data_IF_033696152280
#
_entry.id   IF_033696152280
#
_cell.length_a   1.000
_cell.length_b   1.000
_cell.length_c   1.000
_cell.angle_alpha   90.00
_cell.angle_beta   90.00
_cell.angle_gamma   90.00
#
_symmetry.space_group_name_H-M   'P 1'
#
loop_
_entity.id
_entity.type
_entity.pdbx_description
1 polymer ?
#
# COMPACT_ATOMS: atom_id res chain seq x y z
N UNK A 1 6.73 23.94 -33.85
CA UNK A 1 5.96 23.41 -34.53
C UNK A 1 6.31 24.68 -35.84
N UNK A 2 7.41 25.67 -35.78
CA UNK A 2 7.26 26.93 -36.51
C UNK A 2 8.93 26.73 -37.56
N UNK A 3 9.66 25.55 -37.02
CA UNK A 3 11.32 26.08 -37.74
C UNK A 3 11.41 25.31 -38.76
N UNK A 4 10.28 24.07 -38.61
CA UNK A 4 10.15 23.34 -40.13
C UNK A 4 9.71 24.48 -41.01
N UNK A 5 8.60 24.56 -41.06
CA UNK A 5 7.82 25.64 -42.24
C UNK A 5 8.67 26.41 -42.35
N UNK A 6 9.52 27.07 -41.52
CA UNK A 6 10.20 28.49 -41.98
C UNK A 6 11.62 27.84 -42.71
N UNK A 7 12.18 26.58 -42.50
CA UNK A 7 13.22 26.03 -43.58
C UNK A 7 12.71 25.81 -44.65
N UNK A 8 11.37 25.17 -45.00
CA UNK A 8 10.45 24.96 -46.58
C UNK A 8 10.35 25.96 -46.69
N UNK A 9 9.99 27.09 -46.14
CA UNK A 9 9.34 28.34 -47.52
C UNK A 9 10.85 28.97 -48.14
N UNK A 10 12.05 28.68 -47.08
CA UNK A 10 13.23 29.20 -47.77
C UNK A 10 13.90 28.63 -48.93
N UNK A 11 13.39 26.97 -48.98
CA UNK A 11 14.10 26.17 -49.64
C UNK A 11 13.16 26.58 -50.99
N UNK A 12 12.05 26.43 -50.89
CA UNK A 12 10.69 26.72 -52.22
C UNK A 12 11.22 28.05 -52.66
N UNK A 13 11.95 29.31 -52.34
CA UNK A 13 12.29 30.37 -53.00
C UNK A 13 14.05 30.55 -53.46
N UNK A 14 14.71 29.63 -53.29
CA UNK A 14 15.92 28.78 -53.81
C UNK A 14 15.42 28.23 -55.23
N UNK A 15 14.26 27.20 -54.84
CA UNK A 15 14.06 26.23 -56.41
C UNK A 15 13.21 27.50 -57.50
N UNK A 16 13.06 28.28 -57.43
CA UNK A 16 12.42 29.01 -58.01
C UNK A 16 13.17 30.12 -58.95
N UNK A 17 14.20 30.47 -58.20
CA UNK A 17 15.22 31.50 -58.29
C UNK A 17 16.31 30.23 -59.68
N UNK A 18 16.42 29.32 -59.68
CA UNK A 18 16.98 28.61 -60.71
C UNK A 18 16.51 28.03 -61.81
N UNK A 19 14.94 28.24 -61.92
CA UNK A 19 14.33 28.06 -62.69
C UNK A 19 14.29 29.06 -64.18
N UNK A 20 14.45 29.99 -64.04
CA UNK A 20 14.55 31.23 -65.05
C UNK A 20 15.38 31.12 -66.26
N UNK A 21 16.52 30.19 -65.97
CA UNK A 21 17.51 29.97 -66.34
C UNK A 21 17.88 29.21 -67.36
N UNK A 22 16.95 28.31 -68.50
CA UNK A 22 17.06 27.92 -69.08
C UNK A 22 16.09 27.77 -70.57
N UNK A 23 17.13 27.62 -71.61
CA UNK A 23 16.67 27.50 -73.20
C UNK A 23 15.81 26.38 -73.81
N UNK A 24 14.56 27.11 -74.14
CA UNK A 24 14.03 25.96 -75.54
C UNK A 24 13.87 24.36 -75.34
N UNK A 25 12.83 24.18 -76.14
CA UNK A 25 12.92 22.96 -76.86
C UNK A 25 12.15 22.58 -78.67
N UNK A 26 12.73 22.68 -79.40
CA UNK A 26 12.50 22.19 -80.80
C UNK A 26 12.03 21.56 -81.02
N UNK A 27 10.43 21.08 -82.27
CA UNK A 27 10.30 19.62 -82.66
C UNK A 27 10.82 19.38 -83.52
N UNK A 28 11.00 17.82 -83.86
CA UNK A 28 11.66 17.13 -84.65
C UNK A 28 10.36 16.91 -85.87
N UNK A 29 10.99 16.76 -87.11
CA UNK A 29 10.97 15.71 -88.25
C UNK A 29 11.61 15.18 -88.56
N UNK A 30 11.38 13.83 -89.30
CA UNK A 30 11.94 12.71 -90.09
C UNK A 30 12.91 13.25 -91.77
N UNK A 31 13.94 12.35 -91.49
CA UNK A 31 14.94 11.96 -92.59
C UNK A 31 14.75 11.27 -93.59
N UNK A 32 14.51 11.62 -94.67
CA UNK A 32 14.78 10.57 -95.71
C UNK A 32 16.00 11.24 -96.99
N UNK A 33 17.03 9.92 -96.88
CA UNK A 33 18.13 9.48 -97.44
C UNK A 33 17.64 9.23 -99.03
N UNK A 34 18.80 10.41 -100.30
CA UNK A 34 19.51 9.54 -101.14
C UNK A 34 20.34 10.25 -101.30
N UNK A 35 21.52 9.97 -101.01
CA UNK A 35 23.15 10.07 -101.67
C UNK A 35 23.12 10.16 -103.23
N UNK A 36 22.95 10.54 -103.87
CA UNK A 36 24.05 11.19 -105.54
C UNK A 36 25.10 11.94 -105.18
N UNK A 37 26.19 11.64 -105.05
CA UNK A 37 27.30 12.07 -105.21
C UNK A 37 27.19 12.99 -106.49
N UNK A 38 27.41 14.47 -106.47
CA UNK A 38 28.20 15.42 -107.40
C UNK A 38 28.12 16.87 -106.53
N UNK A 39 29.48 17.55 -106.85
CA UNK A 39 29.74 18.60 -105.99
C UNK A 39 28.55 19.52 -106.89
N UNK A 40 28.41 20.64 -106.25
CA UNK A 40 28.01 22.41 -106.64
C UNK A 40 26.58 22.26 -106.26
N UNK A 41 26.83 23.39 -104.96
CA UNK A 41 25.10 24.59 -104.59
C UNK A 41 24.14 23.73 -104.61
N UNK A 42 23.55 23.17 -103.32
CA UNK A 42 22.00 23.19 -103.66
C UNK A 42 21.03 24.56 -103.76
N UNK A 43 20.33 24.99 -105.22
CA UNK A 43 19.62 25.40 -105.80
C UNK A 43 18.39 25.29 -104.87
N UNK A 44 17.36 26.00 -104.31
CA UNK A 44 15.93 26.35 -103.73
C UNK A 44 15.20 27.19 -104.63
N UNK A 45 13.46 27.27 -104.84
CA UNK A 45 12.90 28.52 -105.82
C UNK A 45 12.24 28.70 -104.33
N UNK A 46 12.37 30.02 -104.45
CA UNK A 46 10.94 30.20 -103.41
C UNK A 46 10.20 31.41 -104.52
N UNK A 47 9.13 31.35 -104.61
CA UNK A 47 8.53 31.66 -105.72
C UNK A 47 7.42 33.37 -104.80
N UNK A 48 7.88 34.30 -105.85
CA UNK A 48 7.08 35.79 -105.80
C UNK A 48 6.36 36.02 -105.88
N UNK A 49 5.26 36.80 -105.76
CA UNK A 49 3.83 36.75 -106.52
C UNK A 49 4.16 37.39 -107.94
N UNK A 50 5.13 37.20 -108.36
CA UNK A 50 4.83 38.01 -109.67
C UNK A 50 6.15 37.07 -110.80
N UNK A 51 5.81 35.92 -110.48
CA UNK A 51 5.91 35.01 -111.61
C UNK A 51 7.42 35.20 -112.63
N UNK A 52 8.51 35.51 -112.41
CA UNK A 52 9.75 35.00 -112.31
C UNK A 52 10.62 34.22 -111.37
N UNK A 53 11.03 33.37 -111.61
CA UNK A 53 12.03 32.94 -110.84
C UNK A 53 13.92 32.90 -110.92
N UNK A 54 14.16 33.89 -109.74
CA UNK A 54 15.52 33.70 -109.54
C UNK A 54 16.09 32.76 -108.71
N UNK A 55 17.51 32.26 -109.31
CA UNK A 55 18.62 31.07 -108.17
C UNK A 55 19.25 32.03 -107.26
N UNK A 56 19.03 31.77 -106.36
CA UNK A 56 20.04 32.29 -105.14
C UNK A 56 21.21 31.42 -104.66
N UNK A 57 22.55 31.67 -104.56
CA UNK A 57 23.11 30.62 -103.68
C UNK A 57 23.31 31.16 -102.87
N UNK A 58 23.57 30.45 -101.79
CA UNK A 58 23.55 30.56 -100.19
C UNK A 58 25.60 29.93 -100.34
N UNK A 59 25.98 31.06 -99.38
CA UNK A 59 27.84 30.89 -99.44
C UNK A 59 27.89 30.34 -97.94
N UNK A 60 29.29 29.61 -98.18
CA UNK A 60 29.36 29.44 -95.94
C UNK A 60 29.66 30.70 -95.19
N UNK A 61 29.95 31.63 -95.83
CA UNK A 61 30.00 33.04 -94.96
C UNK A 61 28.65 33.34 -94.43
N UNK A 62 27.70 33.28 -94.75
CA UNK A 62 26.69 33.27 -94.37
C UNK A 62 25.96 32.88 -92.52
N UNK A 63 26.48 31.37 -92.73
CA UNK A 63 26.67 30.66 -91.70
C UNK A 63 28.04 31.31 -90.52
N UNK A 64 27.70 32.86 -90.47
CA UNK A 64 29.00 33.44 -88.99
C UNK A 64 27.60 34.05 -87.82
N UNK A 65 27.54 33.01 -87.30
CA UNK A 65 26.81 33.92 -85.75
C UNK A 65 27.36 35.41 -85.57
N UNK A 66 26.92 36.35 -85.78
CA UNK A 66 27.10 37.29 -84.64
C UNK A 66 27.60 37.38 -83.15
N UNK A 67 28.74 37.63 -82.96
CA UNK A 67 28.92 37.10 -81.48
C UNK A 67 28.07 39.02 -80.66
N UNK A 68 27.15 38.83 -80.54
CA UNK A 68 26.79 39.86 -80.02
C UNK A 68 27.61 40.37 -78.24
N UNK A 69 27.94 41.36 -78.80
CA UNK A 69 29.08 41.59 -76.97
C UNK A 69 28.16 42.85 -76.50
N UNK A 70 27.25 41.98 -75.73
CA UNK A 70 25.90 43.32 -75.14
C UNK A 70 27.00 43.53 -74.01
N UNK A 71 27.32 45.11 -74.48
CA UNK A 71 27.38 46.29 -73.42
C UNK A 71 26.52 46.43 -71.79
N UNK A 72 26.26 45.68 -71.61
CA UNK A 72 25.66 45.48 -70.48
C UNK A 72 26.64 45.61 -68.72
N UNK A 73 27.63 46.25 -68.94
CA UNK A 73 28.76 45.86 -67.47
C UNK A 73 28.36 46.70 -66.43
N UNK A 74 27.76 47.91 -66.60
CA UNK A 74 27.42 48.65 -65.17
C UNK A 74 26.46 48.70 -64.64
N UNK A 75 25.38 48.77 -65.56
CA UNK A 75 24.19 48.92 -65.00
C UNK A 75 23.67 47.09 -63.98
N UNK A 76 24.09 46.46 -64.39
CA UNK A 76 23.99 45.39 -63.93
C UNK A 76 24.72 45.00 -62.17
N UNK A 77 25.91 45.38 -62.50
CA UNK A 77 26.71 45.63 -61.16
C UNK A 77 26.10 46.51 -60.16
N UNK A 78 25.62 47.46 -60.62
CA UNK A 78 24.63 48.03 -59.16
C UNK A 78 23.43 47.46 -58.86
N UNK A 79 22.72 46.69 -59.35
CA UNK A 79 21.70 45.91 -58.99
C UNK A 79 21.90 44.99 -57.95
N UNK A 80 22.98 43.63 -58.35
CA UNK A 80 23.86 43.07 -58.03
C UNK A 80 24.27 43.74 -56.37
N UNK A 81 25.03 44.91 -56.22
CA UNK A 81 25.80 45.26 -54.79
C UNK A 81 24.44 45.62 -54.19
N UNK A 82 23.05 46.20 -54.50
CA UNK A 82 22.21 46.07 -53.78
C UNK A 82 21.00 45.13 -53.14
N UNK A 83 21.55 43.77 -54.20
CA UNK A 83 21.06 42.91 -53.62
C UNK A 83 21.91 42.08 -52.40
N UNK A 84 23.36 42.14 -52.49
CA UNK A 84 23.91 41.73 -51.66
C UNK A 84 23.43 42.81 -50.50
N UNK A 85 23.50 43.89 -50.16
CA UNK A 85 23.37 44.53 -49.20
C UNK A 85 21.75 44.15 -48.61
N UNK A 86 21.02 44.28 -49.30
CA UNK A 86 19.57 43.83 -48.53
C UNK A 86 19.43 42.21 -48.01
N UNK A 87 20.43 41.33 -48.71
CA UNK A 87 20.28 40.05 -48.19
C UNK A 87 21.59 40.45 -46.93
N UNK A 88 22.04 41.47 -46.73
CA UNK A 88 23.22 41.41 -45.59
C UNK A 88 22.09 42.25 -44.43
N UNK A 89 21.30 42.40 -44.43
CA UNK A 89 20.46 43.60 -43.40
C UNK A 89 19.39 42.52 -43.30
N UNK A 90 18.92 41.28 -44.20
CA UNK A 90 18.57 40.68 -44.22
C UNK A 90 19.04 39.58 -42.74
N UNK A 91 19.92 39.13 -43.39
CA UNK A 91 21.02 38.22 -42.09
C UNK A 91 21.09 39.15 -41.09
N UNK A 92 21.10 40.67 -40.66
CA UNK A 92 21.20 40.88 -39.38
C UNK A 92 20.31 40.57 -38.78
N UNK A 93 19.24 41.06 -39.19
CA UNK A 93 17.95 41.02 -38.61
C UNK A 93 17.23 39.83 -38.49
N UNK A 94 17.52 38.88 -39.00
CA UNK A 94 17.25 37.27 -38.32
C UNK A 94 18.18 36.61 -37.47
N UNK A 95 19.01 37.45 -37.49
CA UNK A 95 20.52 37.11 -36.18
C UNK A 95 19.93 38.02 -34.85
N UNK A 96 19.55 39.36 -35.17
CA UNK A 96 18.43 39.87 -34.28
C UNK A 96 17.47 39.12 -33.40
N UNK A 97 16.53 38.93 -34.35
CA UNK A 97 15.75 38.27 -33.92
C UNK A 97 15.97 36.75 -33.26
N UNK A 98 16.59 36.25 -33.63
CA UNK A 98 17.34 34.82 -33.08
C UNK A 98 17.73 35.17 -31.90
N UNK A 99 18.82 36.24 -31.64
CA UNK A 99 18.91 36.48 -30.05
C UNK A 99 17.98 37.00 -29.27
N UNK A 100 17.68 37.87 -29.49
CA UNK A 100 15.86 38.32 -28.86
C UNK A 100 14.96 37.24 -28.70
N UNK A 101 14.75 35.74 -29.25
CA UNK A 101 13.73 34.86 -28.80
C UNK A 101 14.84 33.78 -28.01
N UNK A 102 16.27 33.92 -28.08
CA UNK A 102 16.88 33.16 -27.00
C UNK A 102 16.99 34.33 -25.78
N UNK A 103 16.86 35.28 -25.61
CA UNK A 103 16.69 35.88 -24.24
C UNK A 103 15.41 35.55 -23.79
N UNK A 104 14.58 35.58 -24.60
CA UNK A 104 12.79 35.82 -23.57
C UNK A 104 13.13 33.62 -23.72
N UNK A 105 13.63 33.06 -24.30
CA UNK A 105 13.59 31.84 -24.09
C UNK A 105 14.62 31.19 -22.55
N UNK A 106 15.60 32.12 -22.29
CA UNK A 106 16.22 31.99 -20.87
C UNK A 106 15.51 32.19 -20.00
N UNK A 107 14.82 33.42 -20.44
CA UNK A 107 14.12 33.73 -18.89
C UNK A 107 12.59 32.75 -18.55
N UNK A 108 12.36 32.09 -19.88
CA UNK A 108 10.93 31.43 -19.79
C UNK A 108 11.41 30.15 -18.95
N UNK A 109 12.61 29.50 -19.41
CA UNK A 109 13.08 28.35 -19.03
C UNK A 109 13.83 28.71 -17.33
N UNK A 110 14.23 29.51 -16.70
CA UNK A 110 14.70 29.84 -15.52
C UNK A 110 13.10 29.60 -14.91
N UNK A 111 11.86 30.51 -15.18
CA UNK A 111 10.68 30.44 -14.34
C UNK A 111 10.39 29.33 -14.45
N UNK A 112 10.27 28.40 -15.48
CA UNK A 112 9.95 26.34 -15.23
C UNK A 112 10.64 26.21 -14.71
N UNK A 113 11.64 26.22 -14.59
CA UNK A 113 12.54 25.40 -13.79
C UNK A 113 12.48 26.05 -11.59
N UNK A 114 12.10 26.98 -11.18
CA UNK A 114 11.49 27.60 -10.48
C UNK A 114 10.24 26.93 -9.93
N UNK A 115 9.36 27.02 -10.65
CA UNK A 115 8.13 26.47 -10.80
C UNK A 115 8.34 24.99 -10.51
N UNK A 116 8.99 23.88 -11.51
CA UNK A 116 9.19 22.57 -11.04
C UNK A 116 9.98 22.57 -9.46
N UNK A 117 10.76 23.52 -9.38
CA UNK A 117 11.58 23.19 -7.89
C UNK A 117 10.65 23.12 -6.64
N UNK A 118 10.09 24.46 -6.95
CA UNK A 118 8.32 24.48 -5.79
C UNK A 118 7.65 23.50 -5.90
N UNK A 119 7.27 23.04 -6.89
CA UNK A 119 6.71 21.70 -6.96
C UNK A 119 7.18 20.54 -6.49
N UNK A 120 8.10 20.64 -6.89
CA UNK A 120 8.84 19.16 -6.03
C UNK A 120 9.65 19.85 -4.37
N UNK A 121 9.37 20.58 -4.00
CA UNK A 121 9.44 21.24 -2.75
C UNK A 121 8.39 20.94 -1.77
N UNK A 122 6.94 20.81 -2.20
CA UNK A 122 5.93 20.73 -1.88
C UNK A 122 5.29 19.64 -2.22
N UNK A 123 5.78 18.47 -2.63
CA UNK A 123 5.92 17.46 -3.20
C UNK A 123 6.40 16.52 -1.41
N UNK A 124 8.09 16.97 -1.61
CA UNK A 124 8.36 16.43 -0.37
C UNK A 124 7.94 17.32 1.03
N UNK A 125 7.18 18.22 1.19
CA UNK A 125 6.91 18.41 2.06
C UNK A 125 5.18 17.57 2.46
N UNK A 126 4.77 17.30 1.49
CA UNK A 126 3.40 16.98 1.92
C UNK A 126 3.86 15.14 1.96
N UNK A 127 5.10 14.54 1.62
CA UNK A 127 5.23 13.65 1.79
C UNK A 127 6.01 13.23 3.63
N UNK A 128 6.38 14.55 3.61
CA UNK A 128 6.62 14.39 5.29
C UNK A 128 5.56 14.63 6.16
N UNK A 129 4.70 15.05 5.89
CA UNK A 129 3.34 15.35 6.63
C UNK A 129 2.65 14.13 6.31
N UNK A 130 2.59 13.38 5.45
CA UNK A 130 1.88 11.42 5.54
C UNK A 130 2.87 11.03 6.45
N UNK A 131 4.26 10.68 5.77
CA UNK A 131 4.49 10.14 6.94
C UNK A 131 4.56 10.34 8.56
N UNK A 132 4.33 11.71 8.55
CA UNK A 132 4.49 11.76 10.43
C UNK A 132 2.90 12.12 10.17
N UNK A 133 1.96 11.79 9.99
CA UNK A 133 0.63 11.74 10.06
C UNK A 133 0.44 10.07 9.86
N UNK A 134 1.10 9.49 9.52
CA UNK A 134 0.93 8.08 9.69
C UNK A 134 1.80 7.30 10.97
N UNK A 135 3.44 8.01 11.27
CA UNK A 135 3.65 7.72 12.58
C UNK A 135 2.59 8.02 13.67
N UNK A 136 2.42 9.07 13.92
CA UNK A 136 1.34 9.54 15.04
C UNK A 136 -0.41 8.85 15.04
N UNK A 137 -0.98 8.70 13.93
CA UNK A 137 -1.56 7.12 13.67
C UNK A 137 -1.48 5.79 14.39
N UNK A 138 0.26 5.46 13.90
CA UNK A 138 0.46 4.34 14.73
C UNK A 138 0.41 3.87 15.91
N UNK A 139 1.10 5.47 16.55
CA UNK A 139 1.26 5.70 17.83
C UNK A 139 0.03 5.60 18.70
N UNK A 140 -0.84 6.40 18.09
CA UNK A 140 -2.04 6.39 18.81
C UNK A 140 -2.79 4.87 19.02
N UNK A 141 -2.77 4.18 17.59
CA UNK A 141 -3.33 2.69 17.77
C UNK A 141 -2.45 1.94 18.92
N UNK A 142 -1.38 2.05 18.84
CA UNK A 142 -0.79 1.14 20.03
C UNK A 142 -0.92 1.52 21.09
N UNK A 143 -0.88 2.58 21.79
CA UNK A 143 -0.87 3.14 22.52
C UNK A 143 -2.53 2.71 22.88
N UNK A 144 -3.65 3.06 21.95
CA UNK A 144 -5.04 2.58 22.57
C UNK A 144 -4.82 0.92 22.79
N UNK A 145 -4.36 0.19 21.90
CA UNK A 145 -4.26 -1.29 21.98
C UNK A 145 -3.92 -1.53 23.36
N UNK A 146 -2.53 -0.90 23.32
CA UNK A 146 -1.89 -1.47 25.06
C UNK A 146 -2.75 -0.95 26.25
N UNK A 147 -3.31 0.39 25.96
CA UNK A 147 -4.48 0.57 27.10
C UNK A 147 -5.61 -0.33 27.05
N UNK A 148 -6.05 -0.32 25.98
CA UNK A 148 -7.35 -1.61 25.88
C UNK A 148 -6.75 -2.87 26.97
N UNK A 149 -5.72 -3.27 26.22
CA UNK A 149 -5.05 -4.80 26.64
C UNK A 149 -5.03 -4.47 28.50
N UNK A 150 -4.12 -3.50 28.93
CA UNK A 150 -4.13 -3.21 30.37
C UNK A 150 -5.44 -3.14 31.28
N UNK A 151 -6.51 -2.61 30.73
CA UNK A 151 -7.83 -2.30 31.24
C UNK A 151 -8.49 -3.64 31.63
N UNK A 152 -8.42 -4.62 30.34
CA UNK A 152 -8.92 -5.94 30.20
C UNK A 152 -8.21 -6.70 31.44
N UNK A 153 -6.99 -6.81 30.91
CA UNK A 153 -6.22 -7.31 32.39
C UNK A 153 -6.55 -7.03 33.75
N UNK A 154 -6.53 -5.34 33.92
CA UNK A 154 -7.38 -5.11 35.70
C UNK A 154 -8.95 -5.40 35.84
N UNK A 155 -9.38 -5.60 34.68
CA UNK A 155 -11.08 -6.67 34.86
C UNK A 155 -10.80 -7.89 35.33
N UNK A 156 -10.27 -8.41 34.68
CA UNK A 156 -9.54 -9.51 35.29
C UNK A 156 -9.53 -9.85 36.54
N UNK A 157 -8.49 -9.25 36.85
CA UNK A 157 -7.50 -8.72 38.33
C UNK A 157 -8.77 -8.95 39.53
N UNK A 158 -9.51 -7.85 39.13
CA UNK A 158 -10.70 -7.16 40.03
C UNK A 158 -11.89 -8.53 40.01
N UNK A 159 -12.19 -8.77 38.87
CA UNK A 159 -13.11 -10.51 39.07
C UNK A 159 -12.68 -11.73 39.71
N UNK A 160 -11.32 -11.93 39.66
CA UNK A 160 -10.55 -12.91 40.57
C UNK A 160 -10.36 -12.60 41.83
N UNK A 161 -10.05 -11.26 42.04
CA UNK A 161 -10.36 -10.56 43.38
C UNK A 161 -11.83 -10.71 44.05
N UNK A 162 -12.51 -10.49 43.22
CA UNK A 162 -14.17 -10.25 43.76
C UNK A 162 -14.79 -11.48 43.92
N UNK A 163 -14.40 -12.56 42.85
CA UNK A 163 -14.47 -14.46 43.33
C UNK A 163 -14.08 -14.46 44.75
N UNK A 164 -13.19 -14.58 44.90
CA UNK A 164 -11.88 -14.92 46.01
C UNK A 164 -12.93 -14.38 47.18
N UNK A 165 -12.79 -13.39 46.91
CA UNK A 165 -13.52 -12.66 48.57
C UNK A 165 -14.97 -12.58 48.89
N UNK A 166 -15.66 -12.84 47.68
CA UNK A 166 -17.41 -13.87 47.72
C UNK A 166 -17.39 -14.83 47.81
N UNK A 167 -16.49 -15.86 47.87
CA UNK A 167 -16.42 -16.99 48.09
C UNK A 167 -16.01 -17.53 49.69
N UNK A 168 -14.75 -16.16 50.53
CA UNK A 168 -14.56 -16.05 52.10
C UNK A 168 -15.48 -15.79 52.13
N UNK A 169 -16.94 -14.86 51.73
CA UNK A 169 -17.77 -14.60 52.62
C UNK A 169 -18.70 -15.62 52.96
N UNK A 170 -19.14 -16.91 51.82
CA UNK A 170 -19.82 -17.64 51.29
C UNK A 170 -19.88 -18.91 52.76
N UNK A 171 -18.28 -18.65 52.26
CA UNK A 171 -17.54 -19.55 53.65
C UNK A 171 -18.28 -19.34 54.73
N UNK A 172 -17.56 -18.11 55.24
CA UNK A 172 -18.05 -17.56 56.67
C UNK A 172 -19.69 -17.48 57.36
N UNK A 173 -20.20 -16.85 56.29
CA UNK A 173 -21.77 -16.80 56.77
C UNK A 173 -22.22 -18.56 56.69
N UNK A 174 -21.88 -19.77 55.88
CA UNK A 174 -22.19 -20.85 56.06
C UNK A 174 -21.66 -21.37 57.45
N UNK A 175 -20.30 -21.17 57.52
CA UNK A 175 -19.89 -21.45 59.63
C UNK A 175 -20.69 -21.57 60.38
N UNK A 176 -20.83 -19.63 60.51
CA UNK A 176 -22.09 -19.03 61.16
C UNK A 176 -23.41 -20.02 60.82
N UNK A 177 -24.09 -20.03 60.41
CA UNK A 177 -25.30 -21.16 59.87
C UNK A 177 -24.88 -22.40 60.91
N UNK A 178 -24.17 -23.18 60.43
CA UNK A 178 -23.40 -24.46 61.34
C UNK A 178 -23.34 -24.31 62.69
N UNK A 179 -22.32 -23.34 63.24
CA UNK A 179 -21.96 -23.06 64.85
C UNK A 179 -23.46 -22.24 65.35
N UNK A 180 -24.84 -22.13 64.33
CA UNK A 180 -25.66 -21.87 64.98
C UNK A 180 -26.97 -22.91 65.41
N UNK A 181 -26.48 -24.11 63.89
CA UNK A 181 -27.57 -25.14 64.23
C UNK A 181 -26.67 -25.78 65.24
N UNK A 182 -25.40 -26.52 65.45
CA UNK A 182 -25.34 -26.82 67.19
C UNK A 182 -25.39 -26.06 68.03
N UNK A 183 -25.49 -25.01 68.00
CA UNK A 183 -26.18 -24.40 69.69
C UNK A 183 -27.54 -24.58 69.76
N UNK A 184 -28.14 -24.33 68.61
CA UNK A 184 -29.70 -24.84 68.88
C UNK A 184 -29.79 -26.27 69.29
N UNK A 185 -29.21 -27.43 68.89
CA UNK A 185 -29.09 -28.72 68.74
C UNK A 185 -28.65 -28.77 70.40
N UNK A 186 -27.37 -27.73 70.98
CA UNK A 186 -27.23 -28.22 72.16
C UNK A 186 -28.35 -27.68 72.98
N UNK A 187 -28.94 -26.41 73.58
CA UNK A 187 -29.90 -26.17 74.00
C UNK A 187 -31.22 -27.23 73.77
N UNK A 188 -31.09 -28.11 73.00
CA UNK A 188 -32.24 -29.10 73.11
C UNK A 188 -32.03 -30.07 73.89
N UNK A 189 -30.45 -30.50 74.33
CA UNK A 189 -30.38 -31.51 75.24
C UNK A 189 -30.95 -31.15 76.49
N UNK A 190 -31.41 -32.19 77.16
CA UNK A 190 -31.92 -32.22 78.45
C UNK A 190 -30.93 -33.03 79.87
N UNK A 191 -30.28 -34.10 78.97
CA UNK A 191 -28.87 -34.50 79.78
C UNK A 191 -27.65 -33.64 79.66
N UNK A 192 -27.33 -33.67 81.49
CA UNK A 192 -26.22 -32.67 81.30
C UNK A 192 -24.70 -33.01 80.83
N UNK A 193 -24.57 -34.19 80.93
CA UNK A 193 -23.59 -34.70 80.16
C UNK A 193 -23.19 -35.06 78.27
N UNK A 194 -24.05 -35.07 77.67
CA UNK A 194 -24.54 -34.81 76.48
C UNK A 194 -24.52 -33.26 76.32
N UNK A 195 -25.02 -32.25 77.02
CA UNK A 195 -24.81 -31.18 76.88
C UNK A 195 -23.74 -30.69 76.77
N UNK A 196 -22.31 -30.91 77.48
CA UNK A 196 -21.03 -30.74 77.90
C UNK A 196 -20.77 -31.12 76.70
N UNK A 197 -20.61 -32.25 75.90
CA UNK A 197 -20.24 -33.14 74.94
C UNK A 197 -20.21 -32.46 73.72
N UNK A 198 -21.41 -31.96 73.90
CA UNK A 198 -22.43 -30.76 72.28
C UNK A 198 -21.09 -29.86 72.83
N UNK A 199 -21.19 -28.90 73.99
CA UNK A 199 -20.37 -27.67 73.93
C UNK A 199 -18.95 -27.66 73.56
N UNK A 200 -18.04 -28.86 74.10
CA UNK A 200 -16.70 -29.27 73.62
C UNK A 200 -16.93 -29.59 72.09
N UNK A 201 -17.78 -30.13 71.47
CA UNK A 201 -17.88 -30.18 70.18
C UNK A 201 -17.59 -28.92 68.97
N UNK A 202 -18.90 -27.84 70.16
CA UNK A 202 -18.98 -26.44 69.21
C UNK A 202 -17.80 -25.98 69.35
N UNK A 203 -17.27 -25.95 70.84
CA UNK A 203 -15.54 -25.31 70.78
C UNK A 203 -14.29 -25.86 69.82
N UNK A 204 -14.47 -27.21 69.61
CA UNK A 204 -13.89 -27.80 68.42
C UNK A 204 -13.44 -27.28 67.40
N UNK A 205 -14.92 -26.93 66.88
CA UNK A 205 -15.75 -26.87 65.87
C UNK A 205 -14.93 -25.34 65.76
N UNK A 206 -15.59 -24.40 66.29
CA UNK A 206 -14.57 -22.77 66.79
C UNK A 206 -13.15 -23.03 66.28
N UNK A 207 -12.68 -23.64 66.72
CA UNK A 207 -11.42 -24.32 66.75
C UNK A 207 -10.86 -24.79 65.66
N UNK A 208 -11.78 -25.54 64.77
CA UNK A 208 -11.29 -26.17 63.70
C UNK A 208 -12.47 -25.87 62.33
N UNK A 209 -13.02 -24.65 62.25
CA UNK A 209 -13.81 -23.91 61.21
C UNK A 209 -13.45 -23.72 60.16
N UNK A 210 -12.05 -24.41 59.85
CA UNK A 210 -11.35 -24.28 58.35
C UNK A 210 -11.44 -25.39 57.43
N UNK A 211 -12.61 -26.51 57.42
CA UNK A 211 -12.56 -26.99 56.52
C UNK A 211 -14.02 -27.32 55.99
N UNK A 212 -14.39 -26.41 54.53
CA UNK A 212 -15.84 -26.65 53.89
C UNK A 212 -15.90 -27.34 52.70
N UNK A 213 -17.03 -27.57 52.64
CA UNK A 213 -17.32 -28.91 51.42
C UNK A 213 -18.92 -28.01 50.90
N UNK A 214 -19.85 -26.95 51.59
CA UNK A 214 -20.93 -27.09 51.36
C UNK A 214 -21.53 -25.42 50.31
N UNK A 215 -20.20 -24.90 49.72
CA UNK A 215 -20.53 -23.30 48.95
C UNK A 215 -20.18 -24.07 47.57
N UNK A 216 -19.88 -24.49 47.01
CA UNK A 216 -19.72 -24.54 45.47
C UNK A 216 -20.67 -24.18 44.52
N UNK A 217 -21.79 -24.15 44.62
CA UNK A 217 -22.27 -23.72 43.85
C UNK A 217 -22.65 -22.59 43.72
N UNK A 218 -22.34 -22.00 44.60
CA UNK A 218 -22.51 -20.33 44.58
C UNK A 218 -21.19 -19.58 43.70
N UNK A 219 -20.06 -20.28 44.11
CA UNK A 219 -18.83 -20.27 43.07
C UNK A 219 -18.84 -20.72 41.68
N UNK A 220 -20.23 -21.34 41.26
CA UNK A 220 -19.84 -21.75 40.41
C UNK A 220 -20.96 -21.74 39.29
N UNK A 221 -21.77 -20.43 39.92
CA UNK A 221 -22.58 -19.56 39.05
C UNK A 221 -22.04 -18.50 38.89
N UNK A 222 -20.94 -17.96 39.75
CA UNK A 222 -20.04 -16.90 39.37
C UNK A 222 -19.04 -17.00 38.38
N UNK A 223 -18.44 -18.08 38.63
CA UNK A 223 -17.23 -18.72 37.64
C UNK A 223 -17.52 -18.60 36.26
N UNK A 224 -19.08 -19.56 36.02
CA UNK A 224 -19.34 -19.61 34.92
C UNK A 224 -19.77 -18.41 34.03
N UNK A 225 -20.56 -17.52 34.73
CA UNK A 225 -20.94 -16.00 34.74
C UNK A 225 -18.98 -15.44 33.75
N UNK A 226 -18.31 -15.76 34.54
CA UNK A 226 -16.41 -15.50 33.50
C UNK A 226 -15.91 -16.43 32.99
N UNK A 227 -16.23 -17.44 33.20
CA UNK A 227 -15.69 -18.93 32.00
C UNK A 227 -16.34 -19.37 31.46
N UNK A 228 -17.74 -18.66 30.54
CA UNK A 228 -18.90 -19.70 29.99
C UNK A 228 -17.52 -21.22 29.41
N UNK A 229 -19.15 -22.20 29.56
CA UNK A 229 -18.78 -22.99 28.61
C UNK A 229 -17.20 -24.17 29.42
N UNK A 230 -16.40 -23.41 30.37
CA UNK A 230 -15.07 -24.26 30.83
C UNK A 230 -15.23 -25.47 31.60
N UNK A 231 -16.40 -25.21 31.82
CA UNK A 231 -17.26 -26.85 32.76
C UNK A 231 -17.39 -28.09 31.32
N UNK A 232 -18.01 -27.35 30.76
CA UNK A 232 -18.71 -27.79 29.74
C UNK A 232 -17.81 -29.12 28.39
N UNK A 233 -16.77 -28.29 28.03
CA UNK A 233 -15.71 -28.57 27.49
C UNK A 233 -14.76 -29.20 27.86
N UNK A 234 -14.20 -28.75 29.21
CA UNK A 234 -13.53 -29.31 30.07
C UNK A 234 -13.63 -30.81 30.36
N UNK A 235 -15.24 -31.06 30.90
CA UNK A 235 -15.87 -31.99 31.08
C UNK A 235 -15.93 -33.22 30.03
N UNK A 236 -16.34 -32.62 28.40
CA UNK A 236 -16.31 -32.93 27.33
C UNK A 236 -15.33 -33.98 26.48
N UNK A 237 -13.77 -32.98 26.73
CA UNK A 237 -12.66 -33.26 26.29
C UNK A 237 -12.16 -34.78 27.72
N UNK A 238 -12.21 -34.45 28.84
CA UNK A 238 -11.46 -35.00 29.71
C UNK A 238 -12.61 -35.65 30.56
N UNK A 239 -13.48 -36.35 30.12
CA UNK A 239 -14.80 -36.98 30.74
C UNK A 239 -14.42 -38.37 32.48
N UNK A 240 -12.76 -38.35 32.61
CA UNK A 240 -12.13 -38.98 33.33
C UNK A 240 -12.25 -38.06 34.73
N UNK A 241 -12.75 -36.41 34.73
CA UNK A 241 -12.35 -35.94 35.68
C UNK A 241 -13.73 -35.69 36.50
N UNK A 242 -13.38 -36.04 37.82
CA UNK A 242 -14.61 -35.81 38.80
C UNK A 242 -14.96 -34.15 39.03
N UNK A 243 -16.38 -34.12 39.58
CA UNK A 243 -16.56 -32.85 39.93
C UNK A 243 -16.20 -32.41 40.66
N UNK A 244 -14.96 -32.76 41.96
CA UNK A 244 -13.98 -32.44 42.39
C UNK A 244 -12.59 -31.97 41.74
N UNK A 245 -12.31 -32.67 41.23
CA UNK A 245 -11.10 -32.40 39.97
C UNK A 245 -11.18 -31.13 39.30
N UNK A 246 -13.07 -30.75 38.78
CA UNK A 246 -13.00 -29.78 37.92
C UNK A 246 -13.47 -28.49 39.30
N UNK A 247 -13.82 -28.90 39.85
CA UNK A 247 -13.26 -27.69 40.98
C UNK A 247 -12.21 -27.28 41.29
N UNK A 248 -11.52 -27.90 41.42
CA UNK A 248 -9.70 -28.17 41.24
C UNK A 248 -9.42 -26.94 40.08
N UNK A 249 -9.96 -27.38 38.74
CA UNK A 249 -9.12 -27.19 37.94
C UNK A 249 -10.04 -25.17 38.01
N UNK A 250 -10.90 -25.38 38.36
CA UNK A 250 -11.64 -23.77 37.85
C UNK A 250 -11.03 -22.87 38.77
N UNK A 251 -10.66 -22.81 40.42
CA UNK A 251 -9.94 -21.91 41.01
C UNK A 251 -8.93 -21.95 40.14
N UNK A 252 -7.75 -22.73 39.63
CA UNK A 252 -6.63 -22.67 38.76
C UNK A 252 -6.38 -21.54 37.69
N UNK A 253 -7.78 -21.89 37.16
CA UNK A 253 -8.26 -21.48 35.80
C UNK A 253 -8.54 -19.49 36.28
N UNK A 254 -8.26 -19.49 37.64
CA UNK A 254 -8.78 -18.10 37.89
C UNK A 254 -7.18 -17.43 38.83
N UNK A 255 -6.30 -18.18 38.01
CA UNK A 255 -4.79 -18.37 38.58
C UNK A 255 -4.24 -18.03 39.77
N UNK A 256 -4.94 -18.98 40.86
CA UNK A 256 -4.80 -18.91 42.54
C UNK A 256 -3.91 -19.43 42.43
N UNK A 257 -2.88 -18.81 43.31
CA UNK A 257 -1.39 -20.06 44.02
C UNK A 257 -2.46 -20.99 44.67
N UNK A 258 -1.12 -22.43 44.60
CA UNK A 258 -1.28 -23.67 45.35
C UNK A 258 -2.01 -23.57 46.77
N UNK A 259 -1.41 -22.61 47.47
CA UNK A 259 -1.96 -22.09 49.06
C UNK A 259 -3.29 -21.67 48.62
N UNK A 260 -3.49 -20.76 48.38
CA UNK A 260 -4.71 -19.81 48.17
C UNK A 260 -5.57 -21.13 47.74
N UNK A 261 -5.78 -22.15 46.49
CA UNK A 261 -6.69 -23.03 46.60
C UNK A 261 -6.39 -24.06 47.50
N UNK A 262 -5.64 -24.19 48.32
CA UNK A 262 -5.78 -24.79 49.61
C UNK A 262 -6.62 -24.45 50.54
N UNK A 263 -6.49 -22.79 51.06
CA UNK A 263 -6.94 -21.98 51.88
C UNK A 263 -8.39 -22.05 51.45
N UNK A 264 -9.01 -22.44 50.38
CA UNK A 264 -10.12 -22.13 49.66
C UNK A 264 -10.66 -23.82 49.91
N UNK A 265 -9.95 -24.50 49.43
CA UNK A 265 -10.74 -26.10 50.03
C UNK A 265 -10.78 -26.11 51.20
N UNK A 266 -10.54 -25.82 52.37
CA UNK A 266 -9.95 -25.99 53.32
C UNK A 266 -8.62 -27.19 53.53
N UNK A 267 -8.13 -27.45 52.75
CA UNK A 267 -7.23 -28.51 52.94
C UNK A 267 -5.61 -28.55 52.91
N UNK A 268 -4.95 -28.90 53.10
CA UNK A 268 -3.49 -29.05 53.29
C UNK A 268 -2.72 -28.71 51.62
N UNK A 269 -2.03 -27.63 51.78
CA UNK A 269 -0.97 -27.38 50.63
C UNK A 269 -1.19 -28.80 49.62
N UNK A 270 0.00 -29.57 50.27
CA UNK A 270 -0.02 -30.53 49.72
C UNK A 270 -1.18 -31.38 49.67
N UNK A 271 -1.76 -31.42 49.95
CA UNK A 271 -2.80 -32.72 49.03
C UNK A 271 -3.48 -31.66 48.14
N UNK A 272 -3.03 -30.16 48.02
CA UNK A 272 -3.70 -29.61 46.62
C UNK A 272 -2.52 -30.06 45.17
N UNK A 273 -1.37 -30.19 45.58
CA UNK A 273 -0.23 -30.37 44.43
C UNK A 273 -0.25 -32.48 44.24
N UNK A 274 -0.83 -32.72 45.17
CA UNK A 274 -1.18 -34.70 44.85
C UNK A 274 -2.13 -34.33 43.62
N UNK A 275 -3.32 -33.53 44.03
CA UNK A 275 -4.63 -33.37 43.53
C UNK A 275 -4.34 -32.90 41.81
N UNK A 276 -3.09 -31.89 42.15
CA UNK A 276 -3.02 -31.51 40.68
C UNK A 276 -2.20 -32.20 39.81
N UNK A 277 -1.28 -33.12 40.16
CA UNK A 277 -0.43 -34.12 39.99
C UNK A 277 -1.40 -35.18 39.69
N UNK A 278 -2.55 -35.58 39.71
CA UNK A 278 -3.47 -36.80 39.52
C UNK A 278 -4.73 -36.18 38.26
N UNK A 279 -4.95 -35.14 38.52
CA UNK A 279 -5.64 -34.28 37.53
C UNK A 279 -4.91 -33.69 36.14
N UNK A 280 -3.68 -33.73 36.43
CA UNK A 280 -2.32 -33.92 34.87
C UNK A 280 -2.41 -35.45 34.35
N UNK A 281 -2.83 -36.33 35.54
CA UNK A 281 -2.20 -37.93 34.72
C UNK A 281 -3.71 -37.85 34.02
N UNK A 282 -5.10 -38.29 34.77
CA UNK A 282 -6.04 -37.76 34.20
C UNK A 282 -6.25 -37.19 32.98
N UNK A 283 -5.96 -36.08 32.60
CA UNK A 283 -5.97 -35.33 31.50
C UNK A 283 -4.76 -35.75 30.48
N UNK A 284 -4.03 -36.41 30.58
CA UNK A 284 -2.46 -37.30 29.48
C UNK A 284 -1.80 -35.96 29.58
N UNK A 285 -1.40 -34.94 30.32
CA UNK A 285 -0.73 -33.66 29.85
C UNK A 285 0.62 -34.63 30.01
N UNK A 286 1.82 -33.65 29.09
CA UNK A 286 3.20 -34.02 28.72
C UNK A 286 3.96 -33.81 30.32
N UNK A 287 4.74 -34.52 30.64
CA UNK A 287 5.28 -34.32 31.80
C UNK A 287 6.23 -32.72 32.39
N UNK A 288 6.52 -31.91 30.83
CA UNK A 288 7.13 -30.73 31.09
C UNK A 288 5.53 -29.94 30.96
N UNK A 289 4.73 -30.23 30.70
CA UNK A 289 3.74 -28.88 30.98
C UNK A 289 3.10 -28.77 32.31
N UNK A 290 3.02 -27.80 32.87
CA UNK A 290 2.31 -27.89 34.59
C UNK A 290 0.97 -27.52 33.92
N UNK A 291 0.08 -27.67 34.96
CA UNK A 291 -1.33 -27.79 34.87
C UNK A 291 -1.95 -26.50 34.84
N UNK A 292 -1.48 -25.18 35.75
CA UNK A 292 -1.81 -24.32 35.72
C UNK A 292 -1.40 -23.12 34.33
N UNK A 293 -0.10 -23.81 33.73
CA UNK A 293 0.07 -23.01 31.93
C UNK A 293 -1.07 -23.55 31.33
N UNK A 294 -1.39 -24.90 31.19
CA UNK A 294 -2.19 -25.31 30.56
C UNK A 294 -3.89 -24.83 30.69
N UNK A 295 -4.31 -24.67 31.75
CA UNK A 295 -5.57 -24.60 32.48
C UNK A 295 -5.95 -22.88 32.25
N UNK A 296 -4.87 -21.69 32.56
CA UNK A 296 -4.74 -20.41 32.01
C UNK A 296 -4.83 -20.44 30.58
N UNK A 297 -4.11 -21.12 29.52
CA UNK A 297 -4.36 -20.96 28.76
C UNK A 297 -5.38 -21.50 27.67
N UNK A 298 -6.06 -22.36 28.49
CA UNK A 298 -7.29 -23.07 28.11
C UNK A 298 -8.07 -22.02 27.59
N UNK A 299 -8.64 -22.10 26.45
CA UNK A 299 -9.45 -21.33 25.47
C UNK A 299 -10.56 -22.55 25.58
N UNK A 300 -12.00 -22.22 25.35
CA UNK A 300 -13.44 -22.80 25.07
C UNK A 300 -13.15 -22.72 23.51
N UNK A 301 -12.80 -23.33 22.56
CA UNK A 301 -12.93 -23.37 21.54
C UNK A 301 -14.84 -23.69 21.07
N UNK A 302 -15.34 -22.39 20.05
CA UNK A 302 -16.26 -22.65 19.57
C UNK A 302 -16.20 -23.39 18.02
N UNK A 303 -17.29 -24.84 18.75
CA UNK A 303 -17.75 -25.54 17.83
C UNK A 303 -16.81 -26.88 16.91
N UNK A 304 -16.81 -28.10 17.86
CA UNK A 304 -16.54 -29.13 17.54
C UNK A 304 -17.65 -29.71 17.76
N UNK A 305 -19.02 -29.27 17.13
CA UNK A 305 -19.98 -30.22 16.65
C UNK A 305 -19.99 -31.00 15.29
N UNK A 306 -19.58 -32.43 15.76
CA UNK A 306 -19.92 -33.59 15.21
C UNK A 306 -20.68 -33.53 13.88
N UNK A 307 -19.71 -33.72 12.88
CA UNK A 307 -20.06 -33.92 11.62
C UNK A 307 -19.14 -35.81 11.49
N UNK A 308 -19.43 -36.91 12.30
CA UNK A 308 -19.90 -37.66 12.30
C UNK A 308 -21.28 -38.73 11.03
N UNK A 309 -20.79 -38.30 10.01
CA UNK A 309 -21.68 -39.55 8.88
C UNK A 309 -21.63 -38.69 6.99
#
# INVERSE_FOLDING_TARGET
MNIIKLIQLTCIFLSLGILTTKAQPQPSYVANSLAVQSNQSQQYLIADKTGTPKLKTFTKKDLQWPYISSKASHKSKRVNFVAIALLIVCMATQVYFYRLLNKRNRQLRQFTNDLIQVNQNLHATNQKIIRNNQQLIRKKDTHFKAEQAKLNEQILQKNQQLVASTLHLLQKNQYLKELRKMINETQLQSNPKQMQKCLGKIANQINFGLRLEKDWDGFYSIFQQLNPNFYKDLQQQFPSLTKNDLRVCALIKLNLATREVAEILGIAEESVYMKCYRIRKKMALNDHQKLCEYLIAYESKPGLLITST
#
